data_IF_841541204215
#
_entry.id   IF_841541204215
#
_cell.length_a   1.000
_cell.length_b   1.000
_cell.length_c   1.000
_cell.angle_alpha   90.00
_cell.angle_beta   90.00
_cell.angle_gamma   90.00
#
_symmetry.space_group_name_H-M   'P 1'
#
loop_
_entity.id
_entity.type
_entity.pdbx_description
1 polymer ?
#
# COMPACT_ATOMS: atom_id res chain seq x y z
N UNK A 1 -39.42 -25.97 -6.73
CA UNK A 1 -39.40 -24.59 -6.81
C UNK A 1 -37.90 -23.93 -6.21
N UNK A 2 -37.01 -23.04 -6.59
CA UNK A 2 -35.70 -22.69 -6.09
C UNK A 2 -36.02 -21.83 -4.90
N UNK A 3 -35.22 -22.84 -3.90
CA UNK A 3 -35.27 -22.07 -2.20
C UNK A 3 -34.93 -20.67 -2.40
N UNK A 4 -35.44 -20.02 -1.61
CA UNK A 4 -35.32 -18.12 -0.92
C UNK A 4 -33.81 -18.42 -0.52
N UNK A 5 -33.29 -17.42 -0.79
CA UNK A 5 -31.80 -17.33 -0.38
C UNK A 5 -31.89 -15.92 1.05
N UNK A 6 -31.56 -15.96 1.94
CA UNK A 6 -31.59 -14.91 2.59
C UNK A 6 -30.21 -14.89 4.26
N UNK A 7 -29.28 -13.82 3.55
CA UNK A 7 -28.37 -13.90 4.49
C UNK A 7 -29.14 -14.26 6.33
N UNK A 8 -28.29 -15.09 7.00
CA UNK A 8 -28.48 -14.90 8.83
C UNK A 8 -28.39 -13.79 8.95
N UNK A 9 -28.87 -13.63 10.14
CA UNK A 9 -29.38 -12.03 11.20
C UNK A 9 -29.67 -10.73 10.54
N UNK A 10 -30.36 -10.79 9.15
CA UNK A 10 -31.12 -10.19 8.57
C UNK A 10 -32.21 -9.57 8.88
N UNK A 11 -32.30 -8.56 8.92
CA UNK A 11 -33.67 -7.42 10.03
C UNK A 11 -34.81 -6.93 8.67
N UNK A 12 -35.71 -7.20 9.01
CA UNK A 12 -37.24 -5.84 8.37
C UNK A 12 -37.08 -6.98 6.66
N UNK A 13 -37.14 -7.59 6.33
CA UNK A 13 -37.57 -8.54 5.08
C UNK A 13 -38.84 -8.83 5.12
N UNK A 14 -39.47 -8.53 3.79
CA UNK A 14 -41.22 -8.78 3.22
C UNK A 14 -40.51 -9.84 2.27
N UNK A 15 -41.54 -10.63 2.80
CA UNK A 15 -41.65 -11.77 1.30
C UNK A 15 -42.77 -11.74 0.57
N UNK A 16 -42.61 -12.05 -0.50
CA UNK A 16 -43.76 -11.85 -1.63
C UNK A 16 -44.07 -13.52 -1.82
N UNK A 17 -45.86 -13.71 -1.43
CA UNK A 17 -46.44 -15.05 -1.57
C UNK A 17 -47.42 -15.09 -2.27
N UNK A 18 -47.91 -16.22 -2.74
CA UNK A 18 -48.98 -16.51 -3.66
C UNK A 18 -49.63 -17.24 -3.10
N UNK A 19 -50.78 -17.17 -2.45
CA UNK A 19 -52.14 -17.73 -2.01
C UNK A 19 -53.04 -18.41 -3.65
N UNK A 20 -53.26 -19.63 -3.19
CA UNK A 20 -53.83 -20.40 -3.83
C UNK A 20 -55.30 -20.61 -3.47
N UNK A 21 -56.28 -20.14 -4.55
CA UNK A 21 -57.91 -20.71 -3.98
C UNK A 21 -57.93 -21.88 -3.82
N UNK A 22 -58.32 -22.96 -2.87
CA UNK A 22 -58.47 -24.25 -2.98
C UNK A 22 -59.94 -25.00 -3.43
N UNK A 23 -60.51 -23.63 -3.35
CA UNK A 23 -62.07 -23.77 -4.28
C UNK A 23 -61.90 -24.21 -5.12
N UNK A 24 -61.26 -23.79 -6.34
CA UNK A 24 -60.82 -23.74 -7.77
C UNK A 24 -60.12 -25.14 -8.48
N UNK A 25 -60.16 -26.50 -7.66
CA UNK A 25 -59.48 -27.31 -8.09
C UNK A 25 -59.03 -27.27 -9.70
N UNK A 26 -58.31 -27.72 -9.93
CA UNK A 26 -57.66 -27.47 -11.48
C UNK A 26 -57.22 -26.25 -12.05
N UNK A 27 -57.39 -24.92 -11.51
CA UNK A 27 -56.82 -23.72 -11.99
C UNK A 27 -55.74 -23.36 -11.17
N UNK A 28 -54.74 -22.33 -11.35
CA UNK A 28 -53.89 -21.55 -10.22
C UNK A 28 -54.47 -20.10 -10.82
N UNK A 29 -55.71 -20.02 -9.73
CA UNK A 29 -56.17 -19.17 -9.16
C UNK A 29 -55.88 -18.14 -7.77
N UNK A 30 -55.41 -16.88 -7.64
CA UNK A 30 -54.96 -16.21 -6.59
C UNK A 30 -56.43 -16.43 -6.01
N UNK A 31 -56.21 -17.01 -4.46
CA UNK A 31 -57.30 -16.03 -3.85
C UNK A 31 -57.08 -15.09 -2.78
N UNK A 32 -58.36 -14.15 -2.94
CA UNK A 32 -57.77 -12.40 -2.75
C UNK A 32 -59.29 -12.44 -1.49
N UNK A 33 -58.88 -11.15 -1.07
CA UNK A 33 -59.65 -10.80 0.06
C UNK A 33 -59.14 -11.45 1.66
N UNK A 34 -57.95 -11.50 1.70
CA UNK A 34 -57.03 -12.14 3.04
C UNK A 34 -56.44 -10.81 3.94
N UNK A 35 -56.82 -10.41 5.14
CA UNK A 35 -56.63 -9.76 5.96
C UNK A 35 -55.88 -10.64 6.95
N UNK A 36 -55.10 -9.88 7.61
CA UNK A 36 -54.14 -10.02 9.32
C UNK A 36 -54.97 -10.73 10.10
N UNK A 37 -56.29 -10.48 10.14
CA UNK A 37 -57.45 -11.31 11.26
C UNK A 37 -58.53 -11.70 10.63
N UNK A 38 -57.89 -12.74 9.16
CA UNK A 38 -58.85 -13.54 8.37
C UNK A 38 -59.00 -14.72 9.74
N UNK A 39 -60.46 -15.31 9.42
CA UNK A 39 -60.76 -16.20 10.80
C UNK A 39 -60.04 -17.22 10.38
N UNK A 40 -59.07 -17.96 11.40
CA UNK A 40 -58.41 -19.33 11.17
C UNK A 40 -57.05 -19.30 9.92
N UNK A 41 -56.93 -17.83 9.19
CA UNK A 41 -55.49 -17.64 9.10
C UNK A 41 -54.12 -17.56 10.79
N UNK A 42 -53.44 -19.08 9.82
CA UNK A 42 -52.55 -18.71 11.07
C UNK A 42 -50.78 -18.94 10.36
N UNK A 43 -50.54 -18.37 10.71
CA UNK A 43 -48.86 -18.09 10.04
C UNK A 43 -47.68 -18.95 11.22
N UNK A 44 -47.18 -19.57 11.31
CA UNK A 44 -45.93 -20.41 11.77
C UNK A 44 -44.34 -20.43 11.33
N UNK A 45 -43.52 -20.23 11.77
CA UNK A 45 -42.27 -20.95 11.48
C UNK A 45 -41.09 -21.71 12.32
N UNK A 46 -40.50 -22.44 11.47
CA UNK A 46 -39.52 -23.32 12.61
C UNK A 46 -38.09 -22.67 11.73
N UNK A 47 -37.06 -22.51 12.64
CA UNK A 47 -35.62 -22.85 12.79
C UNK A 47 -35.89 -24.43 12.50
N UNK A 48 -34.66 -24.47 11.53
CA UNK A 48 -34.12 -25.63 11.85
C UNK A 48 -33.02 -26.85 13.12
N UNK A 49 -32.91 -25.46 13.67
CA UNK A 49 -32.11 -25.82 15.01
C UNK A 49 -33.16 -26.07 16.21
N UNK A 50 -34.10 -25.15 15.76
CA UNK A 50 -35.33 -25.25 17.02
C UNK A 50 -35.49 -26.51 17.70
N UNK A 51 -36.25 -26.18 18.58
CA UNK A 51 -36.94 -27.58 19.06
C UNK A 51 -38.30 -27.73 18.83
N UNK A 52 -39.13 -26.14 18.01
CA UNK A 52 -40.63 -26.28 18.25
C UNK A 52 -41.07 -25.09 17.66
N UNK A 53 -41.73 -25.28 16.88
CA UNK A 53 -42.29 -23.91 15.51
C UNK A 53 -42.70 -22.87 16.25
N UNK A 54 -43.16 -21.63 16.03
CA UNK A 54 -43.23 -20.55 16.77
C UNK A 54 -44.32 -19.83 15.54
N UNK A 55 -45.17 -19.29 16.85
CA UNK A 55 -46.86 -18.83 15.88
C UNK A 55 -46.07 -17.20 15.48
N UNK A 56 -46.66 -17.03 14.46
CA UNK A 56 -46.54 -15.45 13.79
C UNK A 56 -47.47 -14.59 14.26
N UNK A 57 -47.74 -14.07 15.20
CA UNK A 57 -48.69 -13.28 15.33
C UNK A 57 -48.73 -12.05 14.37
N UNK A 58 -50.17 -12.39 13.31
CA UNK A 58 -50.49 -11.79 12.67
C UNK A 58 -50.39 -9.92 12.45
N UNK A 59 -50.34 -9.19 11.94
CA UNK A 59 -50.52 -7.50 11.92
C UNK A 59 -50.75 -7.15 10.38
N UNK A 60 -51.53 -5.74 10.51
CA UNK A 60 -51.61 -5.28 9.69
C UNK A 60 -50.57 -4.39 9.20
N UNK A 61 -49.95 -3.88 8.15
CA UNK A 61 -48.87 -3.55 7.34
C UNK A 61 -49.22 -2.53 6.62
N UNK A 62 -48.29 -1.46 6.13
CA UNK A 62 -48.51 -0.55 5.12
C UNK A 62 -47.81 -1.51 3.54
N UNK A 63 -48.58 -1.90 2.61
CA UNK A 63 -47.29 -2.05 1.45
C UNK A 63 -46.24 -1.50 0.93
N UNK A 64 -45.01 -2.84 1.05
CA UNK A 64 -43.41 -2.47 1.16
C UNK A 64 -42.93 -1.30 2.69
N UNK A 65 -44.12 -1.48 3.85
CA UNK A 65 -43.44 -1.07 5.53
C UNK A 65 -43.13 -2.21 5.77
N UNK A 66 -42.41 -2.47 6.15
CA UNK A 66 -41.85 -3.88 7.36
C UNK A 66 -42.45 -3.72 8.47
N UNK A 67 -43.06 -4.64 9.16
CA UNK A 67 -43.51 -4.84 10.36
C UNK A 67 -43.98 -6.42 10.93
N UNK A 68 -43.14 -6.45 11.90
CA UNK A 68 -43.15 -7.77 11.75
C UNK A 68 -44.34 -8.71 12.28
N UNK A 69 -44.55 -9.87 11.56
CA UNK A 69 -45.58 -10.02 11.20
C UNK A 69 -46.56 -9.67 10.42
N UNK A 70 -46.32 -8.24 9.91
CA UNK A 70 -47.51 -7.91 8.64
C UNK A 70 -47.74 -8.62 7.89
N UNK A 71 -49.22 -8.39 7.30
CA UNK A 71 -49.78 -9.32 6.16
C UNK A 71 -50.43 -8.47 5.58
N UNK A 72 -50.53 -8.16 4.17
CA UNK A 72 -51.13 -7.48 3.00
C UNK A 72 -51.39 -7.90 1.85
N UNK A 73 -52.72 -8.04 1.21
CA UNK A 73 -52.76 -7.90 -0.39
C UNK A 73 -52.10 -7.05 -0.82
N UNK A 74 -51.22 -6.97 -1.70
CA UNK A 74 -50.31 -6.43 -2.57
C UNK A 74 -51.35 -5.88 -3.88
N UNK A 75 -52.35 -6.47 -4.36
CA UNK A 75 -53.16 -5.78 -5.52
C UNK A 75 -54.55 -7.31 -5.69
N UNK A 76 -55.65 -6.87 -5.64
CA UNK A 76 -56.78 -7.74 -5.27
C UNK A 76 -56.94 -8.12 -7.17
N UNK A 77 -56.60 -7.05 -7.90
CA UNK A 77 -57.40 -7.06 -9.29
C UNK A 77 -56.18 -7.46 -10.40
N UNK A 78 -55.10 -6.71 -10.08
CA UNK A 78 -54.16 -6.99 -11.36
C UNK A 78 -53.29 -8.00 -10.89
N UNK A 79 -53.36 -8.45 -9.57
CA UNK A 79 -52.42 -9.27 -8.84
C UNK A 79 -52.97 -10.34 -8.10
N UNK A 80 -54.18 -11.21 -8.00
CA UNK A 80 -54.65 -12.05 -7.32
C UNK A 80 -53.82 -12.57 -6.73
N UNK A 81 -53.98 -12.70 -5.52
CA UNK A 81 -53.46 -14.13 -4.78
C UNK A 81 -51.98 -13.90 -4.24
N UNK A 82 -51.34 -12.37 -4.51
CA UNK A 82 -50.32 -12.34 -3.97
C UNK A 82 -50.23 -11.17 -2.11
N UNK A 83 -49.66 -12.09 -1.95
CA UNK A 83 -49.32 -11.13 -0.34
C UNK A 83 -47.99 -10.70 -0.19
N UNK A 84 -47.90 -9.63 0.78
CA UNK A 84 -46.51 -9.41 1.39
C UNK A 84 -46.57 -9.96 2.68
N UNK A 85 -45.74 -10.39 3.03
CA UNK A 85 -45.47 -11.23 4.81
C UNK A 85 -44.14 -10.39 5.44
N UNK A 86 -44.26 -9.59 6.02
CA UNK A 86 -43.06 -8.91 7.26
C UNK A 86 -42.85 -10.20 8.09
N UNK A 87 -41.75 -10.84 7.46
CA UNK A 87 -41.21 -12.28 8.56
C UNK A 87 -40.41 -11.56 9.34
N UNK A 88 -40.87 -12.52 10.89
CA UNK A 88 -40.52 -11.53 11.87
C UNK A 88 -38.59 -11.68 11.60
N UNK A 89 -38.00 -11.15 12.72
CA UNK A 89 -36.47 -10.88 12.54
C UNK A 89 -36.08 -12.69 13.23
N UNK A 90 -36.34 -12.71 14.07
CA UNK A 90 -36.30 -13.79 15.44
C UNK A 90 -36.36 -15.05 14.24
N UNK A 91 -37.27 -15.14 13.40
CA UNK A 91 -36.59 -16.71 12.16
C UNK A 91 -35.50 -16.36 11.24
N UNK A 92 -34.81 -15.15 11.14
CA UNK A 92 -34.05 -14.86 10.04
C UNK A 92 -32.95 -15.19 11.12
N UNK A 93 -32.77 -15.04 12.61
CA UNK A 93 -31.75 -14.79 13.16
C UNK A 93 -30.44 -16.09 13.37
N UNK A 94 -29.11 -15.66 13.77
CA UNK A 94 -27.84 -16.71 13.53
C UNK A 94 -28.57 -17.88 14.26
N UNK A 95 -27.71 -18.58 13.89
CA UNK A 95 -27.81 -20.18 14.83
C UNK A 95 -28.92 -21.33 13.92
N UNK A 96 -29.10 -20.78 12.48
CA UNK A 96 -29.81 -21.46 12.28
C UNK A 96 -29.46 -21.88 10.63
N UNK A 97 -29.34 -22.82 9.86
CA UNK A 97 -29.02 -22.90 8.10
C UNK A 97 -30.10 -22.95 7.30
N UNK A 98 -31.56 -23.03 8.20
CA UNK A 98 -32.89 -22.96 6.95
C UNK A 98 -34.18 -22.52 8.65
N UNK A 99 -35.22 -21.87 7.52
CA UNK A 99 -36.57 -21.45 7.92
C UNK A 99 -37.80 -21.69 7.15
N UNK A 100 -37.91 -23.11 7.49
CA UNK A 100 -39.62 -23.28 7.07
C UNK A 100 -40.73 -22.26 7.68
N UNK A 101 -41.78 -21.81 7.02
CA UNK A 101 -42.78 -20.61 7.24
C UNK A 101 -43.94 -21.18 6.52
N UNK A 102 -45.06 -21.82 6.98
CA UNK A 102 -46.20 -22.19 6.98
C UNK A 102 -47.48 -20.98 7.25
N UNK A 103 -47.82 -21.21 5.97
CA UNK A 103 -49.55 -20.32 6.09
C UNK A 103 -50.18 -20.96 6.09
N UNK A 104 -51.74 -21.02 6.60
CA UNK A 104 -52.79 -21.83 6.41
C UNK A 104 -54.17 -21.42 7.42
N UNK A 105 -55.29 -22.16 6.60
CA UNK A 105 -56.33 -22.07 8.08
C UNK A 105 -57.21 -21.38 7.68
N UNK A 106 -57.11 -20.70 6.67
CA UNK A 106 -57.92 -19.28 6.23
C UNK A 106 -59.04 -20.46 5.17
N UNK A 107 -60.35 -20.23 5.57
CA UNK A 107 -61.29 -20.32 4.36
C UNK A 107 -60.59 -20.59 3.02
N UNK A 108 -61.03 -21.14 1.99
CA UNK A 108 -60.60 -21.69 0.40
C UNK A 108 -59.21 -21.45 0.55
N UNK A 109 -58.01 -21.20 1.33
CA UNK A 109 -56.84 -21.37 1.51
C UNK A 109 -56.12 -22.43 1.22
N UNK A 110 -55.79 -22.95 -0.29
CA UNK A 110 -54.23 -23.72 -0.13
C UNK A 110 -53.46 -23.82 0.98
N UNK A 111 -52.34 -24.74 1.76
CA UNK A 111 -51.40 -24.51 2.65
C UNK A 111 -50.34 -24.39 1.98
N UNK A 112 -49.39 -23.10 2.23
CA UNK A 112 -48.49 -22.43 1.59
C UNK A 112 -47.46 -22.58 2.43
N UNK A 113 -46.69 -24.20 2.68
CA UNK A 113 -45.15 -24.10 2.51
C UNK A 113 -44.23 -23.48 2.40
N UNK A 114 -43.05 -22.77 2.98
CA UNK A 114 -42.44 -21.76 2.09
C UNK A 114 -40.65 -22.70 2.64
N UNK A 115 -39.94 -23.03 2.21
CA UNK A 115 -38.38 -22.78 3.07
C UNK A 115 -37.21 -21.46 2.26
N UNK A 116 -36.74 -21.14 3.60
CA UNK A 116 -35.81 -20.16 3.36
C UNK A 116 -34.19 -20.59 3.57
N UNK A 117 -33.34 -20.64 2.57
CA UNK A 117 -31.93 -20.73 3.13
C UNK A 117 -31.54 -19.75 3.97
N UNK A 118 -30.59 -20.02 5.01
CA UNK A 118 -30.07 -18.64 5.77
C UNK A 118 -28.27 -18.57 5.34
N UNK A 119 -28.14 -18.10 4.38
CA UNK A 119 -26.80 -17.96 3.81
C UNK A 119 -25.88 -16.98 5.16
N UNK A 120 -24.65 -17.46 5.22
CA UNK A 120 -23.41 -16.28 5.60
C UNK A 120 -23.26 -15.26 4.71
N UNK A 121 -23.57 -15.02 3.41
CA UNK A 121 -23.20 -13.80 3.00
C UNK A 121 -24.42 -13.66 2.28
N UNK A 122 -24.70 -12.15 1.90
CA UNK A 122 -25.42 -11.66 1.41
C UNK A 122 -25.22 -11.38 -0.13
N UNK A 123 -26.00 -12.06 -1.27
CA UNK A 123 -25.86 -12.06 -2.64
C UNK A 123 -26.12 -10.48 -3.05
N UNK A 124 -26.54 -9.61 -2.34
CA UNK A 124 -27.24 -8.43 -3.09
C UNK A 124 -25.75 -7.23 -2.35
N UNK A 125 -24.95 -8.13 -1.59
CA UNK A 125 -24.23 -6.71 -0.75
C UNK A 125 -23.32 -6.29 -2.05
N UNK A 126 -23.43 -5.22 -1.93
CA UNK A 126 -22.51 -4.19 -3.03
C UNK A 126 -21.33 -4.23 -3.31
N UNK A 127 -20.54 -4.83 -2.19
CA UNK A 127 -18.98 -4.80 -1.58
C UNK A 127 -19.09 -6.70 -2.14
N UNK A 128 -19.42 -7.04 -2.41
CA UNK A 128 -19.30 -8.75 -2.96
C UNK A 128 -18.98 -8.69 -4.45
N UNK A 129 -20.24 -7.78 -5.02
CA UNK A 129 -20.23 -7.86 -6.21
C UNK A 129 -18.94 -6.27 -6.79
N UNK A 130 -18.46 -6.17 -5.59
CA UNK A 130 -17.61 -4.95 -5.71
C UNK A 130 -16.19 -5.78 -5.45
N UNK A 131 -16.45 -7.70 -5.30
CA UNK A 131 -15.13 -7.76 -5.00
C UNK A 131 -14.15 -8.36 -6.64
N UNK A 132 -15.09 -8.10 -7.27
CA UNK A 132 -14.64 -8.16 -9.09
C UNK A 132 -14.06 -6.54 -9.15
N UNK A 133 -14.72 -5.47 -8.49
CA UNK A 133 -13.94 -4.03 -8.34
C UNK A 133 -13.04 -3.53 -7.49
N UNK A 134 -12.90 -4.59 -6.09
CA UNK A 134 -11.98 -4.79 -5.53
C UNK A 134 -10.22 -5.18 -6.06
N UNK A 135 -10.14 -5.31 -7.39
CA UNK A 135 -9.06 -4.78 -8.29
C UNK A 135 -8.07 -3.22 -7.48
N UNK A 136 -9.08 -2.54 -7.18
CA UNK A 136 -8.42 -1.33 -6.61
C UNK A 136 -7.76 -1.49 -5.36
N UNK A 137 -7.78 -2.21 -4.82
CA UNK A 137 -7.58 -2.32 -3.17
C UNK A 137 -6.35 -3.79 -2.99
N UNK A 138 -6.58 -4.81 -4.68
CA UNK A 138 -5.79 -5.66 -4.28
C UNK A 138 -4.48 -5.37 -5.49
N UNK A 139 -4.89 -4.41 -6.13
CA UNK A 139 -3.61 -3.69 -6.85
C UNK A 139 -2.84 -2.67 -6.02
N UNK A 140 -3.63 -2.11 -5.49
CA UNK A 140 -2.57 -0.96 -4.51
C UNK A 140 -1.69 -1.61 -3.46
N UNK A 141 -1.90 -3.40 -3.13
CA UNK A 141 -0.84 -4.27 -2.46
C UNK A 141 0.15 -4.93 -3.70
N UNK A 142 -0.40 -4.80 -5.23
CA UNK A 142 0.13 -5.68 -6.20
C UNK A 142 0.88 -4.88 -7.41
N UNK A 143 0.93 -3.11 -7.03
CA UNK A 143 0.99 -2.37 -8.17
C UNK A 143 2.17 -1.22 -7.45
N UNK A 144 2.95 -1.52 -6.44
CA UNK A 144 4.24 -1.10 -6.70
C UNK A 144 5.11 -0.80 -8.02
N UNK A 145 4.24 -0.23 -9.08
CA UNK A 145 4.78 -0.13 -10.26
C UNK A 145 6.20 0.18 -10.19
N UNK A 146 6.78 -0.28 -11.72
CA UNK A 146 8.20 -0.40 -11.96
C UNK A 146 8.55 0.83 -11.29
N UNK A 147 8.57 2.02 -11.75
CA UNK A 147 8.50 3.58 -11.60
C UNK A 147 8.47 3.43 -9.76
N UNK A 148 7.70 3.44 -9.26
CA UNK A 148 7.70 3.60 -7.76
C UNK A 148 8.62 3.08 -6.87
N UNK A 149 8.64 1.73 -7.30
CA UNK A 149 9.64 0.78 -6.93
C UNK A 149 11.09 1.71 -7.45
N UNK A 150 11.15 2.05 -8.59
CA UNK A 150 12.65 2.77 -8.93
C UNK A 150 12.65 4.27 -7.90
N UNK A 151 11.47 5.08 -7.81
CA UNK A 151 11.20 6.64 -7.27
C UNK A 151 11.97 5.92 -6.05
N UNK A 152 11.01 5.16 -5.16
CA UNK A 152 11.92 4.63 -3.86
C UNK A 152 12.77 4.07 -3.65
N UNK A 153 13.99 3.53 -4.75
CA UNK A 153 15.60 3.51 -4.76
C UNK A 153 16.24 4.69 -4.93
N UNK A 154 16.08 5.45 -5.92
CA UNK A 154 16.83 6.63 -6.11
C UNK A 154 16.40 7.73 -5.83
N UNK A 155 14.87 8.01 -4.96
CA UNK A 155 14.81 9.65 -4.70
C UNK A 155 14.71 9.27 -3.35
N UNK A 156 15.54 8.08 -2.72
CA UNK A 156 15.65 8.25 -1.19
C UNK A 156 16.55 8.65 -0.24
N UNK A 157 16.12 9.92 0.75
CA UNK A 157 16.64 11.16 0.86
C UNK A 157 18.23 9.85 1.71
N UNK A 158 19.39 10.25 1.43
CA UNK A 158 20.62 10.30 1.79
C UNK A 158 20.71 10.19 3.31
N UNK A 159 19.73 10.62 4.31
CA UNK A 159 19.98 10.90 5.65
C UNK A 159 19.40 9.56 5.64
N UNK A 160 18.74 8.49 5.37
CA UNK A 160 18.61 7.20 5.38
C UNK A 160 19.17 6.20 5.73
N UNK A 161 20.71 6.17 4.75
CA UNK A 161 21.67 5.96 3.85
C UNK A 161 23.12 5.72 5.37
N UNK A 162 22.60 6.43 6.18
CA UNK A 162 23.78 6.40 7.76
C UNK A 162 24.12 5.35 8.48
N UNK A 163 23.12 4.19 8.11
CA UNK A 163 23.50 3.05 8.93
C UNK A 163 25.16 1.99 8.31
N UNK A 164 26.08 1.80 9.69
CA UNK A 164 27.04 1.37 9.48
C UNK A 164 26.81 0.06 8.75
N UNK A 165 27.97 -0.43 8.05
CA UNK A 165 27.63 -1.57 6.97
C UNK A 165 26.60 -1.54 6.11
N UNK A 166 25.81 -0.42 5.65
CA UNK A 166 25.06 -0.95 4.25
C UNK A 166 25.97 -0.04 3.35
N UNK A 167 25.32 -0.31 2.17
CA UNK A 167 26.36 0.51 0.45
C UNK A 167 25.84 1.87 0.71
N UNK A 168 24.93 2.41 0.96
CA UNK A 168 24.75 3.80 0.86
C UNK A 168 26.01 4.49 2.32
N UNK A 169 26.41 3.76 3.24
CA UNK A 169 27.23 4.69 4.20
C UNK A 169 28.63 4.54 3.57
N UNK A 170 29.08 3.35 2.43
CA UNK A 170 29.93 3.36 1.91
C UNK A 170 30.20 4.51 1.00
N UNK A 171 29.10 4.49 0.73
CA UNK A 171 29.48 5.26 -0.79
C UNK A 171 29.50 6.92 -0.74
N UNK A 172 28.91 7.17 0.85
CA UNK A 172 28.89 8.78 1.31
C UNK A 172 30.21 9.03 1.95
N UNK A 173 30.70 7.85 2.99
CA UNK A 173 32.11 7.30 3.14
C UNK A 173 33.55 7.61 1.95
N UNK A 174 33.26 7.11 0.93
CA UNK A 174 33.99 7.17 -0.27
C UNK A 174 34.02 8.53 -1.27
N UNK A 175 32.54 8.96 -1.45
CA UNK A 175 32.19 10.33 -1.94
C UNK A 175 32.90 11.61 -1.00
N UNK A 176 33.10 11.36 0.61
CA UNK A 176 33.47 12.70 1.63
C UNK A 176 35.19 12.49 1.61
N UNK A 177 35.37 11.29 1.40
CA UNK A 177 36.67 11.52 1.64
C UNK A 177 37.66 11.75 0.30
N UNK A 178 36.94 11.42 -1.00
CA UNK A 178 37.72 12.07 -2.12
C UNK A 178 37.29 13.55 -2.15
N UNK A 179 35.90 14.18 -2.20
CA UNK A 179 36.00 15.66 -1.61
C UNK A 179 37.18 15.89 -0.44
N UNK A 180 37.35 15.45 0.38
CA UNK A 180 38.10 15.78 1.47
C UNK A 180 39.82 15.88 0.94
N UNK A 181 40.00 14.66 -0.07
CA UNK A 181 41.41 14.68 -0.70
C UNK A 181 41.50 15.93 -1.55
N UNK A 182 40.41 16.03 -2.97
CA UNK A 182 40.70 17.41 -3.18
C UNK A 182 40.43 18.79 -2.56
N UNK A 183 40.27 18.85 -1.53
CA UNK A 183 40.07 20.35 -0.67
C UNK A 183 41.24 19.99 -0.16
N UNK A 184 42.39 19.20 0.42
CA UNK A 184 43.22 19.13 1.14
C UNK A 184 44.27 19.61 0.15
N UNK A 185 44.21 18.77 -1.26
CA UNK A 185 44.70 19.19 -2.37
C UNK A 185 44.92 21.46 -2.71
N UNK A 186 43.52 21.63 -2.82
CA UNK A 186 43.57 22.86 -3.09
C UNK A 186 43.37 24.20 -1.95
N UNK A 187 43.03 23.88 -0.76
CA UNK A 187 42.67 24.43 0.10
C UNK A 187 44.39 24.94 1.23
N UNK A 188 45.13 23.77 0.78
CA UNK A 188 46.75 24.64 2.00
C UNK A 188 47.90 24.36 0.66
N UNK A 189 48.07 25.31 -0.19
CA UNK A 189 49.49 25.44 -0.48
C UNK A 189 49.38 24.55 -1.68
N UNK A 190 48.05 24.36 -2.17
CA UNK A 190 48.82 23.87 -3.95
C UNK A 190 49.88 24.17 -4.83
N UNK A 191 50.38 25.65 -4.16
CA UNK A 191 51.67 25.82 -4.61
C UNK A 191 52.85 25.38 -4.09
N UNK A 192 52.72 25.17 -2.90
CA UNK A 192 53.79 24.91 -1.88
C UNK A 192 53.92 23.07 -2.09
N UNK A 193 52.71 22.43 -2.00
CA UNK A 193 52.88 20.80 -2.30
C UNK A 193 53.73 20.44 -3.71
N UNK A 194 53.17 21.44 -4.79
CA UNK A 194 53.94 21.27 -5.99
C UNK A 194 55.14 21.46 -6.28
N UNK A 195 55.79 22.75 -5.08
CA UNK A 195 57.17 22.83 -5.21
C UNK A 195 58.00 22.22 -3.86
N UNK A 196 57.41 21.46 -3.27
CA UNK A 196 57.65 20.44 -2.19
C UNK A 196 57.84 19.23 -3.16
N UNK A 197 56.98 18.61 -4.21
CA UNK A 197 57.12 17.57 -5.06
C UNK A 197 58.22 17.97 -6.30
N UNK A 198 58.49 19.12 -6.55
CA UNK A 198 59.54 19.43 -7.53
C UNK A 198 60.80 19.29 -6.85
N UNK A 199 60.99 19.93 -5.50
CA UNK A 199 62.47 20.37 -4.76
C UNK A 199 62.62 18.22 -4.46
N UNK A 200 61.35 17.33 -4.30
CA UNK A 200 62.62 16.21 -4.20
C UNK A 200 62.58 15.55 -5.21
N UNK A 201 62.23 16.14 -6.48
CA UNK A 201 62.31 15.16 -7.88
C UNK A 201 63.76 15.70 -8.31
N UNK A 202 63.98 17.12 -7.63
CA UNK A 202 65.66 17.57 -8.50
C UNK A 202 66.12 17.04 -7.38
N UNK A 203 65.90 16.82 -6.48
CA UNK A 203 66.91 16.30 -5.14
C UNK A 203 67.73 14.65 -5.56
N UNK A 204 66.94 13.93 -5.80
CA UNK A 204 66.71 12.76 -6.78
C UNK A 204 67.28 12.93 -7.57
N UNK A 205 66.87 13.60 -8.95
CA UNK A 205 68.20 13.69 -10.00
C UNK A 205 69.76 14.25 -9.91
N UNK A 206 69.40 15.11 -9.15
CA UNK A 206 70.55 15.31 -7.97
C UNK A 206 71.85 14.22 -7.69
N UNK A 207 71.08 13.15 -6.65
CA UNK A 207 71.57 12.05 -6.18
C UNK A 207 71.70 10.85 -7.34
N UNK A 208 71.33 11.03 -8.26
CA UNK A 208 71.21 10.04 -9.36
C UNK A 208 72.52 10.35 -9.83
N UNK A 209 72.65 11.60 -10.46
CA UNK A 209 73.80 12.17 -10.84
C UNK A 209 75.18 12.02 -10.02
N UNK A 210 74.95 12.71 -8.77
CA UNK A 210 76.24 12.62 -8.20
C UNK A 210 76.90 10.97 -7.70
N UNK A 211 75.91 9.92 -7.59
CA UNK A 211 76.23 8.58 -7.19
C UNK A 211 76.63 8.03 -9.01
N UNK A 212 76.54 8.57 -10.24
CA UNK A 212 76.94 8.09 -10.98
C UNK A 212 77.33 9.06 -12.24
N UNK A 213 78.56 9.38 -11.86
CA UNK A 213 78.37 10.83 -12.02
C UNK A 213 78.79 10.47 -14.16
N UNK A 214 78.21 11.23 -14.67
CA UNK A 214 78.17 11.53 -16.14
C UNK A 214 79.20 11.94 -16.76
N UNK A 215 80.02 11.55 -17.90
CA UNK A 215 80.86 12.83 -18.82
C UNK A 215 80.80 13.43 -19.76
N UNK A 216 80.73 14.81 -19.90
CA UNK A 216 80.60 15.55 -21.08
C UNK A 216 81.01 15.26 -22.03
N UNK A 217 79.70 14.94 -22.92
CA UNK A 217 80.12 14.10 -25.01
C UNK A 217 79.85 15.40 -25.58
N UNK A 218 79.98 14.96 -27.08
CA UNK A 218 79.17 15.69 -27.94
C UNK A 218 78.63 14.65 -29.14
N UNK A 219 77.23 14.82 -29.32
CA UNK A 219 76.60 14.12 -30.24
C UNK A 219 76.44 14.87 -31.32
N UNK A 220 76.44 14.37 -32.64
CA UNK A 220 76.21 15.39 -33.80
C UNK A 220 75.96 16.72 -34.04
N UNK A 221 77.22 17.51 -33.43
CA UNK A 221 77.48 18.52 -33.32
C UNK A 221 76.60 19.11 -32.20
N UNK A 222 76.72 18.91 -31.30
CA UNK A 222 75.81 19.21 -30.14
C UNK A 222 76.54 18.97 -29.02
N UNK A 223 77.09 19.81 -27.76
CA UNK A 223 78.15 19.35 -26.76
C UNK A 223 76.79 19.13 -25.58
N UNK A 224 76.67 18.12 -24.88
CA UNK A 224 76.26 17.53 -23.73
C UNK A 224 76.98 17.97 -22.64
N UNK A 225 76.69 19.03 -21.69
CA UNK A 225 77.55 19.25 -20.83
C UNK A 225 76.71 18.98 -19.34
N UNK A 226 77.21 17.82 -18.65
CA UNK A 226 76.17 16.84 -17.16
C UNK A 226 76.98 18.02 -16.63
N UNK A 227 78.16 18.81 -16.18
CA UNK A 227 78.44 19.73 -15.29
C UNK A 227 77.42 20.96 -14.94
N UNK A 228 77.27 21.35 -16.50
CA UNK A 228 76.48 22.44 -16.43
C UNK A 228 74.51 22.45 -16.20
N UNK A 229 74.13 21.16 -16.34
CA UNK A 229 73.35 20.69 -16.41
C UNK A 229 72.87 20.08 -14.88
N UNK A 230 74.23 19.73 -13.74
CA UNK A 230 74.62 19.49 -12.42
C UNK A 230 74.37 21.15 -11.57
N UNK A 231 74.93 22.00 -12.40
CA UNK A 231 74.47 23.36 -11.73
C UNK A 231 73.95 23.59 -12.08
N UNK A 232 72.87 23.69 -12.86
CA UNK A 232 71.72 24.14 -13.27
C UNK A 232 70.46 23.48 -12.31
N UNK A 233 70.50 21.74 -12.39
CA UNK A 233 69.50 21.74 -10.88
C UNK A 233 69.72 21.98 -9.80
N UNK A 234 71.10 22.79 -9.19
CA UNK A 234 71.07 22.76 -7.83
C UNK A 234 71.32 24.14 -7.76
N UNK A 235 71.20 24.93 -8.79
CA UNK A 235 70.53 26.25 -8.47
C UNK A 235 69.00 26.49 -8.52
N UNK A 236 68.41 25.52 -9.54
CA UNK A 236 66.80 25.16 -9.61
C UNK A 236 66.54 24.36 -7.53
N UNK A 237 67.36 24.02 -7.58
CA UNK A 237 67.21 23.01 -5.85
C UNK A 237 67.06 24.53 -4.99
N UNK A 238 67.78 25.70 -4.63
CA UNK A 238 68.20 26.41 -4.08
C UNK A 238 66.85 27.33 -4.15
N UNK A 239 66.72 27.69 -5.30
CA UNK A 239 65.33 28.72 -5.39
C UNK A 239 63.97 28.22 -5.46
N UNK A 240 63.80 26.97 -5.40
CA UNK A 240 62.63 26.35 -5.01
C UNK A 240 62.72 26.18 -3.38
N UNK A 241 63.78 25.42 -2.69
CA UNK A 241 63.59 26.06 -1.24
C UNK A 241 63.97 27.19 -0.66
N UNK A 242 64.20 28.24 -1.12
CA UNK A 242 63.82 29.40 -0.75
C UNK A 242 62.45 29.30 -1.17
N UNK A 243 61.72 29.71 -2.06
CA UNK A 243 60.35 29.85 -2.38
C UNK A 243 59.62 29.02 -1.17
N UNK A 244 59.84 27.88 -0.80
CA UNK A 244 59.00 27.13 0.10
C UNK A 244 59.69 28.01 1.73
N UNK A 245 60.27 28.60 2.24
CA UNK A 245 60.71 29.36 3.19
C UNK A 245 59.83 30.36 3.64
N UNK A 246 60.19 31.08 1.84
CA UNK A 246 59.39 32.33 1.57
C UNK A 246 57.71 31.97 1.46
N UNK A 247 57.14 31.28 1.61
CA UNK A 247 55.74 30.41 1.73
C UNK A 247 55.21 30.40 3.22
N UNK A 248 55.90 30.27 4.17
CA UNK A 248 55.73 30.07 5.51
C UNK A 248 55.29 31.35 6.51
N UNK A 249 53.82 31.33 6.83
CA UNK A 249 52.72 32.57 7.11
C UNK A 249 53.40 33.01 8.28
N UNK A 250 53.53 34.37 8.34
CA UNK A 250 54.19 35.54 8.94
C UNK A 250 53.42 35.74 9.95
N UNK A 251 53.34 35.34 11.76
CA UNK A 251 52.87 35.68 12.87
C UNK A 251 52.64 36.62 13.24
N UNK A 252 52.24 37.39 12.99
CA UNK A 252 51.49 38.75 13.74
C UNK A 252 51.24 39.19 15.22
N UNK A 253 52.15 38.88 15.60
CA UNK A 253 52.08 39.14 17.36
C UNK A 253 51.19 40.58 17.67
N UNK A 254 50.20 40.90 17.57
CA UNK A 254 49.36 42.46 17.80
C UNK A 254 49.63 42.09 19.22
N UNK A 255 50.50 43.23 20.62
CA UNK A 255 50.12 43.10 21.66
C UNK A 255 49.43 44.47 21.76
N UNK A 256 47.91 43.94 22.50
CA UNK A 256 47.20 45.53 22.98
C UNK A 256 47.48 45.91 24.49
N UNK A 257 47.92 47.17 24.00
CA UNK A 257 48.60 47.99 25.12
C UNK A 257 46.66 48.12 25.77
N UNK A 258 46.60 47.98 26.77
CA UNK A 258 45.61 48.51 27.70
C UNK A 258 45.75 49.96 28.37
N UNK A 259 45.03 51.20 28.11
CA UNK A 259 45.22 52.10 28.91
C UNK A 259 44.23 52.49 29.54
#
# INVERSE_FOLDING_TARGET
MAKREIKKGATSKILLLFIRDSSQAGEIVGLTGLAYNTSGLTCYYHRNSAGAAVSVTLANMTLGDYTSGGFKEVDATNMPGIYQLGLPDAALATGAESVAVVLQGAANMEVLPLEIELTATDNQNSLVAGIQGVKQTLDALNDASVASIVAGVWNEPQTSYTTAGTFGAFLDATISSFGATVSTQLGTGAYAIDLLSARDNIAKQLADITANPKPTYDIDGQRVDWDAHFRALSAQLESIELAIQGSEPFEVRTTGYTQ
#
